data_IF_724550546086
#
_entry.id   IF_724550546086
#
_cell.length_a   1.000
_cell.length_b   1.000
_cell.length_c   1.000
_cell.angle_alpha   90.00
_cell.angle_beta   90.00
_cell.angle_gamma   90.00
#
_symmetry.space_group_name_H-M   'P 1'
#
loop_
_entity.id
_entity.type
_entity.pdbx_description
1 polymer ?
#
# COMPACT_ATOMS: atom_id res chain seq x y z
N UNK A 1 22.61 6.30 -23.76
CA UNK A 1 21.98 5.47 -23.99
C UNK A 1 23.04 4.01 -23.92
N UNK A 2 22.32 3.30 -23.72
CA UNK A 2 22.81 1.83 -23.83
C UNK A 2 23.35 0.89 -24.56
N UNK A 3 24.73 1.04 -24.69
CA UNK A 3 25.90 0.26 -26.23
C UNK A 3 25.19 -0.92 -26.12
N UNK A 4 25.30 -1.36 -25.02
CA UNK A 4 25.48 -3.38 -24.67
C UNK A 4 24.17 -3.77 -24.77
N UNK A 5 23.83 -4.92 -25.46
CA UNK A 5 22.77 -5.18 -25.39
C UNK A 5 21.65 -5.87 -24.25
N UNK A 6 22.16 -6.32 -23.22
CA UNK A 6 22.37 -6.47 -22.13
C UNK A 6 21.70 -4.81 -21.32
N UNK A 7 22.10 -4.47 -21.62
CA UNK A 7 21.78 -2.51 -20.95
C UNK A 7 20.67 -2.27 -21.94
N UNK A 8 20.29 -2.33 -23.01
CA UNK A 8 19.40 -2.43 -23.48
C UNK A 8 17.96 -3.25 -23.60
N UNK A 9 18.49 -4.26 -23.25
CA UNK A 9 17.12 -4.81 -22.29
C UNK A 9 16.60 -4.69 -20.89
N UNK A 10 17.55 -4.63 -20.01
CA UNK A 10 17.57 -4.05 -18.79
C UNK A 10 16.71 -2.78 -18.47
N UNK A 11 17.02 -1.65 -19.47
CA UNK A 11 16.36 -0.30 -19.82
C UNK A 11 14.73 -0.47 -20.36
N UNK A 12 14.70 -1.31 -21.02
CA UNK A 12 13.21 -2.09 -21.40
C UNK A 12 12.01 -2.40 -20.36
N UNK A 13 12.98 -3.43 -19.71
CA UNK A 13 12.29 -4.09 -18.44
C UNK A 13 12.05 -2.89 -17.33
N UNK A 14 13.21 -1.93 -16.89
CA UNK A 14 13.06 -1.33 -16.10
C UNK A 14 11.64 -0.48 -16.09
N UNK A 15 11.86 0.11 -17.43
CA UNK A 15 11.00 1.27 -17.82
C UNK A 15 9.41 0.21 -17.45
N UNK A 16 8.99 -0.84 -17.88
CA UNK A 16 7.58 -1.69 -17.88
C UNK A 16 7.09 -1.82 -16.49
N UNK A 17 8.53 -2.27 -15.74
CA UNK A 17 8.76 -2.15 -14.15
C UNK A 17 8.22 -0.91 -13.25
N UNK A 18 9.02 0.13 -13.87
CA UNK A 18 8.41 1.34 -13.54
C UNK A 18 7.00 1.73 -13.49
N UNK A 19 6.23 1.97 -14.33
CA UNK A 19 5.21 2.16 -14.81
C UNK A 19 4.38 1.38 -14.58
N UNK A 20 3.99 0.09 -13.62
CA UNK A 20 3.14 -0.77 -13.23
C UNK A 20 3.81 -0.92 -11.44
N UNK A 21 4.47 -0.30 -11.33
CA UNK A 21 4.61 0.50 -10.04
C UNK A 21 4.43 1.40 -9.67
N UNK A 22 4.33 2.32 -10.81
CA UNK A 22 4.03 3.98 -10.46
C UNK A 22 2.45 3.78 -10.43
N UNK A 23 1.49 3.37 -10.90
CA UNK A 23 0.45 2.94 -10.85
C UNK A 23 -0.10 2.42 -9.70
N UNK A 24 0.63 1.20 -9.38
CA UNK A 24 -0.01 1.04 -7.48
C UNK A 24 0.64 1.71 -6.61
N UNK A 25 1.77 2.59 -6.40
CA UNK A 25 2.26 3.67 -6.10
C UNK A 25 1.23 5.36 -5.75
N UNK A 26 0.39 5.41 -6.66
CA UNK A 26 -0.74 6.22 -7.15
C UNK A 26 -2.19 5.78 -6.52
N UNK A 27 -2.49 4.80 -7.01
CA UNK A 27 -3.68 4.26 -6.38
C UNK A 27 -3.27 4.00 -4.58
N UNK A 28 -2.34 3.54 -4.32
CA UNK A 28 -1.82 3.45 -2.68
C UNK A 28 -2.32 5.51 -2.29
N UNK A 29 -1.23 6.28 -2.77
CA UNK A 29 -1.49 7.70 -2.33
C UNK A 29 -2.62 8.22 -2.49
N UNK A 30 -3.25 7.91 -3.19
CA UNK A 30 -5.08 8.43 -3.56
C UNK A 30 -5.79 7.78 -2.20
N UNK A 31 -5.74 6.20 -2.03
CA UNK A 31 -6.39 5.78 -0.50
C UNK A 31 -5.98 6.34 0.81
N UNK A 32 -4.91 6.74 0.46
CA UNK A 32 -4.37 7.40 1.90
C UNK A 32 -4.80 8.42 2.03
N UNK A 33 -5.21 9.25 1.02
CA UNK A 33 -5.38 10.75 0.58
C UNK A 33 -7.33 10.87 1.37
N UNK A 34 -7.81 10.15 0.74
CA UNK A 34 -9.34 9.34 1.25
C UNK A 34 -9.63 9.19 2.11
N UNK A 35 -8.24 8.01 3.23
CA UNK A 35 -8.42 7.80 4.37
C UNK A 35 -8.35 8.82 5.12
N UNK A 36 -6.94 9.57 5.40
CA UNK A 36 -6.72 10.70 6.11
C UNK A 36 -8.46 12.02 5.73
N UNK A 37 -8.80 12.06 4.88
CA UNK A 37 -9.63 12.71 4.37
C UNK A 37 -11.44 12.61 5.25
N UNK A 38 -11.51 11.28 5.04
CA UNK A 38 -12.75 10.89 5.96
C UNK A 38 -12.34 9.13 6.41
N UNK A 39 -11.85 9.20 7.85
CA UNK A 39 -11.76 8.21 8.44
C UNK A 39 -12.56 6.71 8.19
N UNK A 40 -12.82 6.26 7.22
CA UNK A 40 -14.15 4.89 7.54
C UNK A 40 -13.74 3.83 7.31
N UNK A 41 -14.31 2.63 8.03
CA UNK A 41 -13.35 1.50 7.74
C UNK A 41 -13.72 0.79 6.42
N UNK A 42 -13.98 1.31 5.48
CA UNK A 42 -14.65 0.98 4.57
C UNK A 42 -13.03 1.44 3.48
N UNK A 43 -12.74 2.72 3.17
CA UNK A 43 -11.34 2.98 3.31
C UNK A 43 -10.38 2.80 3.71
N UNK A 44 -10.38 2.36 5.41
CA UNK A 44 -9.40 1.60 6.10
C UNK A 44 -9.28 0.04 5.11
N UNK A 45 -10.00 -0.71 4.84
CA UNK A 45 -10.43 -1.93 4.49
C UNK A 45 -9.27 -2.19 2.79
N UNK A 46 -9.53 -1.21 2.33
CA UNK A 46 -9.49 -1.09 0.77
C UNK A 46 -7.55 -0.16 0.53
N UNK A 47 -7.15 0.55 1.64
CA UNK A 47 -5.57 0.51 1.97
C UNK A 47 -4.63 -0.01 2.19
N UNK A 48 -5.51 -1.08 3.42
CA UNK A 48 -5.00 -2.50 4.16
C UNK A 48 -4.56 -3.40 2.68
N UNK A 49 -5.81 -3.86 1.61
CA UNK A 49 -5.43 -4.40 0.71
C UNK A 49 -4.92 -3.78 -0.22
N UNK A 50 -4.39 -2.73 -0.73
CA UNK A 50 -3.37 -2.10 -1.46
C UNK A 50 -1.93 -2.30 -0.58
N UNK A 51 -1.92 -2.02 0.34
CA UNK A 51 -0.25 -2.20 0.98
C UNK A 51 0.14 -3.45 1.00
N UNK A 52 -0.96 -4.33 1.78
CA UNK A 52 -0.19 -5.97 1.70
C UNK A 52 -0.01 -6.21 -0.01
N UNK A 53 -0.79 -6.04 -0.68
CA UNK A 53 -0.73 -6.33 -2.71
C UNK A 53 0.82 -5.69 -2.74
N UNK A 54 1.23 -4.35 -2.20
CA UNK A 54 2.44 -3.32 -2.46
C UNK A 54 3.59 -4.87 -1.78
N UNK A 55 3.04 -4.95 -0.96
CA UNK A 55 4.27 -5.62 0.02
C UNK A 55 4.63 -7.05 -0.74
N UNK A 56 3.57 -7.75 -1.09
CA UNK A 56 3.74 -9.05 -2.08
C UNK A 56 4.18 -8.80 -3.21
N UNK A 57 4.08 -7.54 -3.77
CA UNK A 57 5.13 -7.29 -5.03
C UNK A 57 6.42 -6.67 -4.84
N UNK A 58 7.00 -6.51 -3.82
CA UNK A 58 8.16 -6.10 -3.09
C UNK A 58 8.52 -4.46 -3.77
N UNK A 59 7.14 -3.87 -3.82
CA UNK A 59 7.10 -2.33 -4.01
C UNK A 59 7.60 -1.49 -3.00
N UNK A 60 7.61 -2.39 -1.54
CA UNK A 60 7.13 -1.76 -0.27
C UNK A 60 7.88 -2.70 0.43
N UNK A 61 9.00 -2.69 1.37
CA UNK A 61 9.46 -3.36 2.89
C UNK A 61 8.14 -3.86 3.43
N UNK A 62 8.28 -5.52 3.44
CA UNK A 62 6.81 -5.74 4.45
C UNK A 62 7.00 -5.19 6.04
N UNK A 63 7.84 -4.49 6.61
CA UNK A 63 8.12 -4.15 7.79
C UNK A 63 7.57 -2.33 7.33
N UNK A 64 7.50 -1.78 6.23
CA UNK A 64 6.95 -0.75 6.59
C UNK A 64 5.58 -0.96 5.89
N UNK A 65 4.89 -1.64 5.41
CA UNK A 65 4.01 -2.22 5.35
C UNK A 65 3.21 -2.05 6.70
N UNK A 66 3.56 -3.04 7.69
CA UNK A 66 3.04 -3.62 9.13
C UNK A 66 3.41 -1.89 9.83
N UNK A 67 4.24 -1.09 9.66
CA UNK A 67 4.09 0.38 10.16
C UNK A 67 2.80 1.26 9.84
N UNK A 68 2.27 0.69 8.81
CA UNK A 68 2.00 1.89 8.26
C UNK A 68 0.52 1.08 8.53
N UNK A 69 0.38 -0.06 8.60
CA UNK A 69 -1.04 -0.86 8.87
C UNK A 69 -1.68 -0.43 10.48
N UNK A 70 -0.52 -0.53 11.17
CA UNK A 70 -0.65 0.03 13.08
C UNK A 70 -0.92 1.23 13.22
N UNK A 71 -0.32 2.62 12.44
CA UNK A 71 -0.34 3.77 12.16
C UNK A 71 -2.48 4.50 11.95
N UNK A 72 -2.79 3.67 10.93
CA UNK A 72 -3.78 4.09 10.19
C UNK A 72 -4.85 3.22 10.94
N UNK A 73 -4.72 1.79 11.09
CA UNK A 73 -5.71 1.59 12.68
C UNK A 73 -5.70 2.31 13.72
N UNK A 74 -5.05 3.36 14.34
CA UNK A 74 -5.08 4.37 15.28
C UNK A 74 -6.39 5.64 14.85
N UNK A 75 -6.02 5.83 13.52
CA UNK A 75 -7.17 7.03 13.18
C UNK A 75 -8.82 7.16 12.79
N UNK A 76 -8.79 5.50 12.37
CA UNK A 76 -10.30 5.02 12.56
C UNK A 76 -11.22 4.99 14.58
N UNK A 77 -12.00 5.44 14.87
CA UNK A 77 -12.00 5.29 16.24
C UNK A 77 -12.96 3.60 15.93
N UNK A 78 -12.49 2.57 16.99
CA UNK A 78 -12.93 1.73 17.11
C UNK A 78 -14.51 1.30 17.12
N UNK A 79 -15.03 1.06 16.60
CA UNK A 79 -16.39 0.76 16.58
C UNK A 79 -16.54 -0.09 18.21
N UNK A 80 -17.35 0.37 18.89
CA UNK A 80 -17.03 0.50 20.95
C UNK A 80 -16.74 -1.06 20.52
N UNK A 81 -15.83 -1.34 21.84
CA UNK A 81 -15.37 -2.69 22.20
C UNK A 81 -16.48 -3.08 23.46
N UNK A 82 -17.85 -3.44 22.55
CA UNK A 82 -18.46 -4.51 23.37
C UNK A 82 -17.76 -5.45 24.10
N UNK A 83 -17.29 -4.81 25.50
CA UNK A 83 -16.80 -5.85 26.82
C UNK A 83 -17.78 -7.14 26.60
N UNK A 84 -17.39 -8.31 25.99
CA UNK A 84 -18.33 -9.43 26.02
C UNK A 84 -17.92 -9.56 27.67
N UNK A 85 -17.70 -9.41 29.27
CA UNK A 85 -17.80 -10.18 29.76
C UNK A 85 -18.47 -11.62 29.44
N UNK A 86 -17.62 -12.38 29.67
CA UNK A 86 -18.50 -13.80 29.49
C UNK A 86 -18.22 -14.43 31.03
N UNK A 87 -19.11 -14.76 31.62
CA UNK A 87 -19.42 -15.85 32.78
C UNK A 87 -18.43 -16.67 32.97
#
# INVERSE_FOLDING_TARGET
MPVLKSSKKALKVSRRRKDENDTLRKNLRNAVKALRASPTTASLKKVYSLLDRSAKKHVMHKNRSARLKSGFSKLVKPASKTSKKAK
#
